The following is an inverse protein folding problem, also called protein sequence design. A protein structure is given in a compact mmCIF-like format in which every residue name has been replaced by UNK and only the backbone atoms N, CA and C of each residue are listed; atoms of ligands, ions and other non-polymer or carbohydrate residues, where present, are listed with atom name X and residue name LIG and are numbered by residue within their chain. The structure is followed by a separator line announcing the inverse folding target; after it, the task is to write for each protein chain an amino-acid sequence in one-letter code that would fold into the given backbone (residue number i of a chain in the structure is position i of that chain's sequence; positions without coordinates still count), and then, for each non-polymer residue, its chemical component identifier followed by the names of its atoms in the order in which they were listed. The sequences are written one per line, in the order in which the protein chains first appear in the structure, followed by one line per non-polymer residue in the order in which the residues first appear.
data_IF_637760668007
#
_entry.id   IF_637760668007
#
_cell.length_a   1.000
_cell.length_b   1.000
_cell.length_c   1.000
_cell.angle_alpha   90.00
_cell.angle_beta   90.00
_cell.angle_gamma   90.00
#
_symmetry.space_group_name_H-M   'P 1'
#
loop_
_entity.id
_entity.type
_entity.pdbx_description
1 polymer ?
#
# COMPACT_ATOMS: atom_id res chain seq x y z
N UNK A 1 -40.38 35.20 32.26
CA UNK A 1 -40.91 33.78 31.35
C UNK A 1 -39.79 33.47 31.13
N UNK A 2 -38.93 32.60 31.89
CA UNK A 2 -37.85 31.87 31.68
C UNK A 2 -37.65 30.98 30.74
N UNK A 3 -37.10 30.88 29.77
CA UNK A 3 -36.77 29.71 28.19
C UNK A 3 -35.04 29.22 28.52
N UNK A 4 -35.42 28.07 29.48
CA UNK A 4 -34.51 27.13 29.77
C UNK A 4 -34.01 26.46 28.39
N UNK A 5 -32.75 26.46 27.81
CA UNK A 5 -31.86 26.36 26.80
C UNK A 5 -30.80 25.24 27.69
N UNK A 6 -31.28 23.68 27.78
CA UNK A 6 -30.51 23.03 28.27
C UNK A 6 -29.29 22.16 26.99
N UNK A 7 -28.24 22.75 27.36
CA UNK A 7 -27.08 22.40 26.60
C UNK A 7 -26.56 20.91 26.55
N UNK A 8 -26.73 20.32 25.15
CA UNK A 8 -26.64 19.03 25.14
C UNK A 8 -24.87 19.26 24.53
N UNK A 9 -24.48 17.88 26.03
CA UNK A 9 -23.02 18.20 26.07
C UNK A 9 -22.54 16.99 24.60
N UNK A 10 -22.19 17.31 23.82
CA UNK A 10 -21.98 16.79 23.13
C UNK A 10 -20.27 15.68 23.42
N UNK A 11 -20.37 14.45 24.03
CA UNK A 11 -19.19 13.65 24.19
C UNK A 11 -18.26 13.84 23.27
N UNK A 12 -17.30 14.38 23.23
CA UNK A 12 -16.25 14.25 21.67
C UNK A 12 -15.57 12.27 22.22
N UNK A 13 -15.87 12.10 21.12
CA UNK A 13 -15.32 10.54 21.01
C UNK A 13 -13.96 10.92 21.23
N UNK A 14 -12.55 10.93 22.18
CA UNK A 14 -11.15 11.11 22.16
C UNK A 14 -10.65 9.41 21.39
N UNK A 15 -10.80 9.10 20.64
CA UNK A 15 -10.15 7.92 20.06
C UNK A 15 -8.48 8.37 19.26
N UNK A 16 -7.92 9.38 19.89
CA UNK A 16 -6.84 9.85 19.89
C UNK A 16 -5.71 8.71 20.49
N UNK A 17 -5.64 7.69 19.54
CA UNK A 17 -3.93 6.52 20.12
C UNK A 17 -3.17 7.52 19.60
N UNK A 18 -2.56 7.87 20.23
CA UNK A 18 -1.45 8.86 20.06
C UNK A 18 -0.56 8.12 19.82
N UNK A 19 0.02 8.68 18.32
CA UNK A 19 1.04 7.43 17.48
C UNK A 19 2.25 7.83 18.60
N UNK A 20 2.97 7.06 19.68
CA UNK A 20 4.10 7.45 20.05
C UNK A 20 5.48 7.75 18.52
N UNK A 21 5.63 8.63 18.42
CA UNK A 21 6.46 9.56 17.01
C UNK A 21 8.00 8.04 17.71
N UNK A 22 8.17 7.50 16.93
CA UNK A 22 9.45 6.80 16.96
C UNK A 22 10.99 7.61 16.53
N UNK A 23 11.37 8.10 17.98
CA UNK A 23 12.33 8.95 17.39
C UNK A 23 13.77 8.55 16.69
N UNK A 24 14.08 9.09 15.73
CA UNK A 24 14.70 8.48 14.66
C UNK A 24 16.50 8.24 15.49
N UNK A 25 16.25 7.35 15.96
CA UNK A 25 17.62 6.75 17.24
C UNK A 25 19.08 6.93 16.20
N UNK A 26 20.10 7.24 16.67
CA UNK A 26 21.58 6.99 15.51
C UNK A 26 22.07 5.53 14.91
N UNK A 27 21.07 4.64 15.56
CA UNK A 27 21.14 3.19 15.58
C UNK A 27 20.53 3.18 14.17
N UNK A 28 19.03 3.76 13.99
CA UNK A 28 18.52 3.38 12.73
C UNK A 28 19.17 4.44 11.32
N UNK A 29 20.27 4.97 12.00
CA UNK A 29 20.95 5.93 10.42
C UNK A 29 22.31 4.76 10.21
N UNK A 30 22.50 4.41 11.18
CA UNK A 30 23.63 3.11 11.09
C UNK A 30 23.78 1.93 10.32
N UNK A 31 22.14 1.79 10.84
CA UNK A 31 21.49 0.46 10.15
C UNK A 31 21.26 0.89 8.93
N UNK A 32 20.98 1.42 8.07
CA UNK A 32 20.70 1.88 7.34
C UNK A 32 22.28 2.05 6.21
N UNK A 33 22.67 2.65 6.68
CA UNK A 33 24.28 2.87 6.30
C UNK A 33 24.60 1.69 5.95
N UNK A 34 24.87 0.95 6.90
CA UNK A 34 25.64 -0.52 6.55
C UNK A 34 24.83 -1.44 6.04
N UNK A 35 22.82 -1.58 5.99
CA UNK A 35 22.43 -2.00 5.05
C UNK A 35 23.09 -2.08 3.55
N UNK A 36 23.16 -0.35 3.15
CA UNK A 36 23.43 -0.32 1.79
C UNK A 36 24.96 -0.98 1.26
N UNK A 37 25.97 -0.66 2.31
CA UNK A 37 27.38 -1.11 1.99
C UNK A 37 27.10 -2.48 1.89
N UNK A 38 26.91 -3.62 2.39
CA UNK A 38 26.32 -5.19 3.14
C UNK A 38 25.24 -5.14 1.30
N UNK A 39 24.54 -4.47 1.13
CA UNK A 39 23.60 -4.63 0.17
C UNK A 39 24.73 -4.60 -1.19
N UNK A 40 25.31 -3.64 -1.31
CA UNK A 40 26.28 -3.33 -2.68
C UNK A 40 27.17 -4.57 -3.29
N UNK A 41 27.40 -5.46 -1.85
CA UNK A 41 28.50 -6.69 -2.16
C UNK A 41 27.70 -7.80 -2.79
N UNK A 42 26.63 -7.80 -2.48
CA UNK A 42 25.15 -8.69 -2.63
C UNK A 42 25.18 -8.83 -4.29
N UNK A 43 25.56 -9.12 -5.41
CA UNK A 43 24.59 -9.35 -6.63
C UNK A 43 23.67 -9.89 -7.06
N UNK A 44 22.82 -10.66 -6.62
CA UNK A 44 21.55 -11.49 -6.53
C UNK A 44 20.59 -10.36 -6.08
N UNK A 45 19.86 -9.38 -6.91
CA UNK A 45 19.01 -8.27 -6.17
C UNK A 45 17.50 -8.69 -5.30
N UNK A 46 17.34 -9.79 -5.49
CA UNK A 46 16.15 -10.32 -3.93
C UNK A 46 16.82 -10.67 -2.71
N UNK A 47 18.19 -11.20 -3.10
CA UNK A 47 19.01 -11.63 -1.65
C UNK A 47 19.31 -10.12 -1.51
N UNK A 48 19.86 -9.31 -2.07
CA UNK A 48 20.57 -7.98 -1.63
C UNK A 48 18.62 -6.98 -0.80
N UNK A 49 18.16 -7.46 -1.91
CA UNK A 49 16.63 -6.34 -1.08
C UNK A 49 16.37 -7.18 0.28
N UNK A 50 16.17 -8.26 0.15
CA UNK A 50 15.89 -8.97 1.60
C UNK A 50 16.96 -8.44 3.13
N UNK A 51 18.38 -8.91 2.27
CA UNK A 51 19.28 -8.28 3.60
C UNK A 51 19.07 -6.62 4.35
N UNK A 52 19.38 -5.77 2.85
CA UNK A 52 18.66 -4.56 2.84
C UNK A 52 17.32 -4.30 4.19
N UNK A 53 16.58 -5.03 3.78
CA UNK A 53 15.16 -4.72 4.77
C UNK A 53 15.78 -5.27 5.63
N UNK A 54 16.00 -6.67 6.69
CA UNK A 54 16.70 -7.72 7.87
C UNK A 54 17.43 -6.64 8.36
N UNK A 55 18.57 -6.08 7.82
CA UNK A 55 19.45 -4.95 8.32
C UNK A 55 19.11 -3.42 8.84
N UNK A 56 18.08 -2.98 7.88
CA UNK A 56 16.68 -1.90 8.51
C UNK A 56 16.26 -2.11 9.82
N UNK A 57 15.56 -3.71 9.70
CA UNK A 57 14.77 -3.76 10.80
C UNK A 57 16.05 -4.13 12.11
N UNK A 58 16.97 -4.92 11.69
CA UNK A 58 17.35 -4.81 12.95
C UNK A 58 17.86 -6.44 13.01
N UNK A 59 18.95 -7.36 12.61
CA UNK A 59 18.92 -8.94 12.50
C UNK A 59 18.36 -9.30 13.75
N UNK A 60 19.08 -8.56 14.76
CA UNK A 60 18.47 -9.17 15.72
C UNK A 60 16.99 -9.34 16.81
N UNK A 61 16.48 -7.88 15.98
CA UNK A 61 15.34 -7.63 16.76
C UNK A 61 14.11 -8.58 15.74
N UNK A 62 15.00 -9.09 14.50
CA UNK A 62 14.18 -10.16 13.10
C UNK A 62 14.02 -11.57 13.88
N UNK A 63 15.43 -11.74 14.47
CA UNK A 63 15.34 -12.93 15.28
C UNK A 63 14.48 -13.31 15.93
N UNK A 64 14.78 -12.10 17.10
CA UNK A 64 13.14 -12.13 18.23
C UNK A 64 11.84 -12.55 17.55
N UNK A 65 11.52 -11.76 16.98
CA UNK A 65 10.65 -11.55 15.87
C UNK A 65 9.87 -12.78 15.68
N UNK A 66 10.71 -13.30 14.87
CA UNK A 66 10.85 -14.74 14.08
C UNK A 66 10.41 -15.68 15.30
N UNK A 67 11.33 -16.08 16.28
CA UNK A 67 10.88 -16.91 17.23
C UNK A 67 9.54 -16.57 18.21
N UNK A 68 9.56 -15.18 18.67
CA UNK A 68 7.95 -15.03 18.97
C UNK A 68 6.84 -15.59 18.06
N UNK A 69 7.11 -15.67 16.75
CA UNK A 69 5.64 -15.20 16.10
C UNK A 69 6.06 -17.43 15.88
N UNK A 70 6.67 -18.24 15.90
CA UNK A 70 6.53 -19.29 15.78
C UNK A 70 5.91 -20.04 16.38
N UNK A 71 5.79 -19.32 18.11
CA UNK A 71 5.04 -19.88 18.91
C UNK A 71 3.63 -19.32 19.09
N UNK A 72 3.64 -17.69 18.10
CA UNK A 72 1.87 -17.72 18.65
C UNK A 72 1.05 -18.21 17.29
N UNK A 73 -0.16 -18.58 17.93
CA UNK A 73 -0.95 -19.71 16.98
C UNK A 73 -2.26 -18.47 17.29
N UNK A 74 -2.56 -17.58 17.43
CA UNK A 74 -3.37 -16.37 17.56
C UNK A 74 -4.25 -16.54 16.30
N UNK A 75 -5.14 -17.25 15.93
CA UNK A 75 -5.76 -16.88 14.47
C UNK A 75 -6.01 -15.39 14.60
N UNK A 76 -6.06 -15.26 13.41
CA UNK A 76 -6.07 -13.64 13.01
C UNK A 76 -7.79 -13.45 12.78
N UNK A 77 -7.92 -12.10 13.27
CA UNK A 77 -9.07 -11.69 13.21
C UNK A 77 -9.80 -11.35 12.13
N UNK A 78 -8.72 -10.87 10.79
CA UNK A 78 -8.81 -10.41 9.03
C UNK A 78 -8.48 -11.56 8.44
N UNK A 79 -8.80 -11.87 7.45
CA UNK A 79 -8.22 -12.59 6.33
C UNK A 79 -7.42 -11.97 5.49
N UNK A 80 -8.18 -11.13 5.01
CA UNK A 80 -7.18 -9.63 4.14
C UNK A 80 -7.29 -8.11 4.41
N UNK A 81 -6.77 -7.66 4.70
CA UNK A 81 -6.60 -6.21 5.48
C UNK A 81 -5.51 -5.66 4.08
N UNK A 82 -5.83 -4.30 4.11
CA UNK A 82 -5.35 -2.79 2.77
C UNK A 82 -4.53 -2.52 3.95
N UNK A 83 -3.18 -1.88 3.35
CA UNK A 83 -2.47 -0.49 4.37
C UNK A 83 -2.39 0.21 3.11
N UNK A 84 -2.64 1.73 3.30
CA UNK A 84 -2.46 2.81 2.53
C UNK A 84 -1.63 3.82 3.56
N UNK A 85 -0.87 4.99 2.82
CA UNK A 85 -0.75 5.85 2.69
C UNK A 85 -1.20 7.29 1.97
N UNK A 86 -1.94 8.37 2.84
CA UNK A 86 -2.42 9.06 1.13
C UNK A 86 -2.50 10.55 2.04
N UNK A 87 -2.11 11.85 0.66
CA UNK A 87 -2.44 12.99 1.44
C UNK A 87 -3.10 13.75 0.81
N UNK A 88 -4.36 14.23 0.92
CA UNK A 88 -5.10 15.15 -0.34
C UNK A 88 -5.81 14.12 -1.23
N UNK A 89 -6.34 13.21 -0.97
CA UNK A 89 -7.22 11.77 -1.59
C UNK A 89 -8.58 11.80 -1.55
N UNK A 90 -9.14 12.72 -0.66
CA UNK A 90 -10.79 13.07 -0.11
C UNK A 90 -11.27 12.23 -1.35
N UNK A 91 -11.44 13.16 -2.59
CA UNK A 91 -12.26 12.44 -3.46
C UNK A 91 -12.32 10.87 -4.20
N UNK A 92 -11.65 10.15 -3.62
CA UNK A 92 -11.27 8.71 -4.66
C UNK A 92 -11.23 7.79 -3.14
N UNK A 93 -11.42 8.29 -1.43
CA UNK A 93 -11.58 6.81 -0.84
C UNK A 93 -13.03 6.39 -1.30
N UNK A 94 -14.16 6.88 -0.95
CA UNK A 94 -15.19 6.48 -1.59
C UNK A 94 -15.28 5.32 -2.35
N UNK A 95 -14.90 5.22 -3.70
CA UNK A 95 -14.62 4.24 -4.82
C UNK A 95 -13.43 3.21 -4.27
N UNK A 96 -12.26 3.89 -4.09
CA UNK A 96 -11.70 2.59 -3.50
C UNK A 96 -11.77 2.01 -2.19
N UNK A 97 -12.38 2.07 -1.06
CA UNK A 97 -12.65 1.59 -0.33
C UNK A 97 -14.03 0.16 -0.69
N UNK A 98 -14.62 1.20 -1.39
CA UNK A 98 -15.93 0.18 -1.56
C UNK A 98 -15.88 -0.70 -3.00
N UNK A 99 -14.74 -0.34 -4.13
CA UNK A 99 -14.34 -1.53 -4.37
C UNK A 99 -13.51 -2.59 -3.81
N UNK A 100 -12.65 -2.21 -3.18
CA UNK A 100 -12.27 -3.10 -2.18
C UNK A 100 -12.35 -4.04 -1.17
N UNK A 101 -13.64 -3.62 -0.76
CA UNK A 101 -14.44 -4.45 0.04
C UNK A 101 -15.38 -5.29 -0.59
N UNK A 102 -15.79 -4.86 -1.98
CA UNK A 102 -16.57 -5.78 -2.50
C UNK A 102 -15.24 -7.47 -3.04
N UNK A 103 -14.51 -6.89 -2.83
CA UNK A 103 -12.93 -7.90 -3.48
C UNK A 103 -12.65 -8.24 -2.34
N UNK A 104 -13.48 -8.31 -1.14
CA UNK A 104 -13.44 -9.21 0.16
C UNK A 104 -12.03 -8.95 0.99
N UNK A 105 -11.89 -7.28 1.04
CA UNK A 105 -11.02 -6.47 2.23
C UNK A 105 -11.63 -6.37 3.17
N UNK A 106 -11.55 -6.91 4.51
CA UNK A 106 -12.24 -6.57 5.44
C UNK A 106 -11.55 -5.46 6.55
N UNK A 107 -10.79 -5.22 6.62
CA UNK A 107 -9.93 -3.77 7.12
C UNK A 107 -9.23 -3.11 6.24
N UNK A 108 -9.08 -1.45 6.36
CA UNK A 108 -8.06 -0.62 5.79
C UNK A 108 -7.41 -0.06 7.41
N UNK A 109 -6.34 -0.01 7.36
CA UNK A 109 -5.29 0.87 7.68
C UNK A 109 -4.79 1.93 6.83
N UNK A 110 -5.84 3.33 7.31
CA UNK A 110 -5.08 4.59 6.40
C UNK A 110 -4.22 5.42 7.15
N UNK A 111 -3.31 5.43 6.77
CA UNK A 111 -2.50 7.21 7.61
C UNK A 111 -2.39 8.40 6.46
N UNK A 112 -2.78 8.89 6.78
CA UNK A 112 -3.26 10.43 6.54
C UNK A 112 -2.02 11.53 6.59
N UNK A 113 -1.14 11.34 5.63
CA UNK A 113 -0.15 12.36 5.82
C UNK A 113 -0.65 13.59 5.77
N UNK A 114 -1.03 14.21 6.76
CA UNK A 114 -1.53 15.52 6.99
C UNK A 114 -2.31 16.59 5.78
N UNK A 115 -3.36 15.40 5.46
CA UNK A 115 -4.40 15.91 4.81
C UNK A 115 -4.95 16.95 5.01
N UNK A 116 -6.03 18.27 4.05
CA UNK A 116 -6.23 19.26 4.12
C UNK A 116 -7.63 19.21 3.38
N UNK A 117 -7.59 18.60 2.45
CA UNK A 117 -9.13 18.02 1.81
C UNK A 117 -9.78 17.61 2.64
N UNK A 118 -11.41 17.13 2.13
CA UNK A 118 -12.34 16.00 3.04
C UNK A 118 -12.30 14.82 2.89
N UNK A 119 -10.60 14.32 3.26
CA UNK A 119 -9.73 13.23 3.69
C UNK A 119 -11.09 12.92 4.64
N UNK A 120 -11.03 13.67 5.86
CA UNK A 120 -11.39 12.75 6.80
C UNK A 120 -12.95 12.55 7.34
N UNK A 121 -13.45 13.50 6.51
CA UNK A 121 -14.97 14.01 6.34
C UNK A 121 -15.61 12.21 5.48
N UNK A 122 -14.93 12.43 4.29
CA UNK A 122 -15.07 10.80 3.61
C UNK A 122 -14.71 9.63 4.18
N UNK A 123 -13.80 9.60 5.29
CA UNK A 123 -13.42 8.64 5.96
C UNK A 123 -14.37 7.87 7.02
N UNK A 124 -15.24 8.97 7.65
CA UNK A 124 -15.79 9.55 9.03
C UNK A 124 -16.53 7.88 9.44
N UNK A 125 -17.52 7.89 8.17
CA UNK A 125 -18.27 6.44 8.30
C UNK A 125 -17.57 5.15 8.25
N UNK A 126 -16.71 5.22 7.44
CA UNK A 126 -16.16 4.08 7.78
C UNK A 126 -15.09 3.88 9.06
N UNK A 127 -14.73 5.21 9.88
CA UNK A 127 -14.04 4.82 10.36
C UNK A 127 -15.05 4.79 11.60
N UNK A 128 -15.99 5.16 11.68
CA UNK A 128 -17.26 4.54 12.82
C UNK A 128 -17.74 3.32 13.13
N UNK A 129 -18.20 2.81 11.36
CA UNK A 129 -18.53 1.21 11.26
C UNK A 129 -17.11 0.41 11.97
N UNK A 130 -15.95 0.79 12.17
CA UNK A 130 -14.63 -0.15 12.55
C UNK A 130 -13.89 -0.22 11.14
N UNK A 131 -14.61 -0.22 9.82
CA UNK A 131 -14.02 -0.96 8.51
C UNK A 131 -12.83 -0.07 8.58
N UNK A 132 -11.93 1.09 8.79
CA UNK A 132 -11.24 1.58 8.72
C UNK A 132 -10.54 2.15 9.77
N UNK A 133 -9.36 1.87 10.16
CA UNK A 133 -8.60 2.24 10.95
C UNK A 133 -7.86 3.56 10.77
N UNK A 134 -8.06 4.61 10.95
CA UNK A 134 -7.52 5.67 10.48
C UNK A 134 -6.85 6.56 11.74
N UNK A 135 -5.02 6.62 11.05
CA UNK A 135 -3.98 7.28 12.07
C UNK A 135 -3.60 8.41 11.17
N UNK A 136 -3.75 9.35 11.87
CA UNK A 136 -2.70 10.67 11.72
C UNK A 136 -1.13 10.48 11.62
N UNK A 137 -0.45 11.03 10.43
CA UNK A 137 0.71 10.41 9.93
C UNK A 137 1.67 11.54 9.96
N UNK A 138 2.07 12.70 10.60
CA UNK A 138 2.28 13.75 10.33
C UNK A 138 4.08 13.41 9.23
N UNK A 139 4.91 14.67 8.69
CA UNK A 139 6.09 14.40 8.53
C UNK A 139 6.45 13.76 6.86
N UNK A 140 7.91 14.70 6.35
CA UNK A 140 7.84 14.19 4.99
C UNK A 140 8.38 13.00 4.85
N UNK A 141 8.53 12.44 3.62
CA UNK A 141 9.07 10.95 3.65
C UNK A 141 9.10 10.03 4.40
N UNK A 142 7.15 9.64 4.91
CA UNK A 142 6.68 8.95 5.96
C UNK A 142 6.59 7.46 5.41
N UNK A 143 6.56 7.08 4.05
CA UNK A 143 5.91 6.43 3.47
C UNK A 143 5.80 4.49 3.98
N UNK A 144 7.88 4.52 4.06
CA UNK A 144 8.00 3.20 4.41
C UNK A 144 7.57 3.29 6.23
N UNK A 145 7.44 4.23 6.85
CA UNK A 145 7.38 4.51 8.20
C UNK A 145 6.15 4.00 8.63
N UNK A 146 4.94 4.46 7.92
CA UNK A 146 4.12 4.17 7.72
C UNK A 146 3.53 3.09 7.65
N UNK A 147 3.79 1.92 6.96
CA UNK A 147 3.68 0.73 6.30
C UNK A 147 4.92 -0.27 7.82
N UNK A 148 5.91 0.22 8.10
CA UNK A 148 6.40 -0.61 9.26
C UNK A 148 6.02 -0.75 10.07
N UNK A 149 4.86 1.08 11.11
CA UNK A 149 3.83 0.53 11.81
C UNK A 149 2.86 -0.02 11.80
N UNK A 150 2.28 -0.01 10.51
CA UNK A 150 1.00 -1.39 9.85
C UNK A 150 1.59 -2.16 10.36
N UNK A 151 2.73 -3.08 10.14
CA UNK A 151 3.22 -4.20 10.12
C UNK A 151 3.30 -4.62 11.75
N UNK A 152 3.98 -3.64 12.46
CA UNK A 152 4.31 -3.76 13.94
C UNK A 152 3.00 -3.44 14.35
N UNK A 153 2.10 -3.27 14.30
CA UNK A 153 0.69 -3.16 15.17
C UNK A 153 -0.16 -4.20 15.39
N UNK A 154 -0.25 -4.59 13.21
CA UNK A 154 -1.60 -5.48 13.00
C UNK A 154 -1.23 -6.84 12.75
N UNK A 155 -0.09 -7.09 13.04
CA UNK A 155 0.80 -8.01 12.52
C UNK A 155 0.02 -9.80 12.68
N UNK A 156 -0.41 -9.51 14.22
CA UNK A 156 -1.25 -10.67 14.87
C UNK A 156 -2.51 -10.91 14.23
N UNK A 157 -3.29 -9.40 13.68
CA UNK A 157 -4.75 -9.04 13.33
C UNK A 157 -4.98 -10.13 12.50
N UNK A 158 -3.98 -9.91 11.42
CA UNK A 158 -4.14 -9.90 9.43
C UNK A 158 -3.42 -10.92 9.86
N UNK A 159 -4.39 -11.72 8.54
CA UNK A 159 -3.81 -13.12 7.64
C UNK A 159 -2.69 -12.86 6.54
N UNK A 160 -3.70 -11.80 5.63
CA UNK A 160 -2.81 -11.34 4.48
C UNK A 160 -2.98 -9.65 4.61
N UNK A 161 -1.72 -8.74 4.45
CA UNK A 161 -1.77 -7.47 4.30
C UNK A 161 -1.38 -6.80 3.11
N UNK A 162 -2.26 -6.53 1.92
CA UNK A 162 -1.82 -5.51 0.74
C UNK A 162 -1.01 -4.42 1.10
N UNK A 163 -0.24 -3.76 0.67
CA UNK A 163 0.22 -2.45 0.76
C UNK A 163 0.24 -1.67 -0.95
N UNK A 164 -1.01 -0.94 -0.70
CA UNK A 164 -0.95 -0.61 -1.87
C UNK A 164 -1.41 1.31 -1.63
N UNK A 165 -1.05 1.93 -3.03
CA UNK A 165 -1.97 3.46 -2.98
C UNK A 165 -3.33 3.57 -3.49
N UNK A 166 -3.45 4.82 -3.16
CA UNK A 166 -5.21 4.97 -3.48
C UNK A 166 -5.07 5.65 -5.38
N UNK A 167 -4.59 5.33 -6.11
CA UNK A 167 -4.58 5.02 -7.70
C UNK A 167 -4.18 3.31 -8.00
N UNK A 168 -4.25 2.65 -7.00
CA UNK A 168 -4.05 1.22 -7.24
C UNK A 168 -5.61 0.49 -6.74
N UNK A 169 -6.11 -0.61 -8.01
CA UNK A 169 -7.26 -1.15 -7.91
C UNK A 169 -6.96 -2.42 -7.66
N UNK A 170 -6.56 -3.45 -7.08
CA UNK A 170 -6.36 -5.53 -7.00
C UNK A 170 -7.89 -5.52 -7.66
N UNK A 171 -7.38 -6.26 -8.72
CA UNK A 171 -8.61 -7.16 -9.83
C UNK A 171 -8.23 -8.18 -10.02
N UNK A 172 -9.14 -9.16 -9.21
CA UNK A 172 -9.33 -10.74 -9.66
C UNK A 172 -9.38 -10.66 -10.90
N UNK A 173 -8.79 -11.35 -11.99
CA UNK A 173 -9.26 -11.84 -13.33
C UNK A 173 -9.84 -12.89 -13.39
N UNK A 174 -9.00 -13.80 -12.75
CA UNK A 174 -9.83 -15.80 -12.27
C UNK A 174 -11.07 -15.78 -11.69
N UNK A 175 -10.59 -15.45 -10.43
CA UNK A 175 -10.86 -15.79 -9.27
C UNK A 175 -12.31 -14.52 -9.03
N UNK A 176 -12.93 -14.84 -7.97
CA UNK A 176 -14.48 -13.99 -7.66
C UNK A 176 -13.93 -12.87 -7.39
N UNK A 177 -12.95 -12.82 -6.30
CA UNK A 177 -12.77 -11.93 -5.26
C UNK A 177 -11.11 -12.63 -5.00
N UNK A 178 -10.74 -11.49 -4.24
CA UNK A 178 -8.61 -11.49 -3.67
C UNK A 178 -8.96 -12.92 -2.84
N UNK A 179 -9.50 -12.92 -1.50
CA UNK A 179 -9.34 -13.96 -1.02
C UNK A 179 -9.35 -15.59 -1.70
N UNK A 180 -10.07 -15.78 -2.51
CA UNK A 180 -10.16 -16.70 -3.26
C UNK A 180 -8.78 -16.88 -4.08
N UNK A 181 -8.05 -16.01 -4.65
CA UNK A 181 -7.06 -16.28 -5.14
C UNK A 181 -5.85 -16.75 -4.47
N UNK A 182 -5.94 -15.48 -3.19
CA UNK A 182 -4.90 -15.77 -1.60
C UNK A 182 -5.07 -17.01 -1.18
N UNK A 183 -6.26 -17.85 -1.09
CA UNK A 183 -6.42 -19.34 -0.55
C UNK A 183 -5.13 -20.29 -1.07
N UNK A 184 -5.16 -20.17 -2.54
CA UNK A 184 -3.85 -21.19 -3.16
C UNK A 184 -2.32 -20.16 -2.96
N UNK A 185 -2.30 -19.50 -2.55
CA UNK A 185 -1.13 -18.90 -1.89
C UNK A 185 -0.44 -19.15 -0.71
N UNK A 186 -1.17 -19.71 0.46
CA UNK A 186 -0.91 -19.31 1.88
C UNK A 186 0.66 -20.29 1.97
N UNK A 187 0.82 -20.95 1.08
CA UNK A 187 2.26 -21.63 1.47
C UNK A 187 3.67 -20.75 1.41
N UNK A 188 2.99 -19.25 0.80
CA UNK A 188 3.88 -18.02 0.37
C UNK A 188 3.96 -16.96 1.37
N UNK A 189 4.93 -16.55 1.80
CA UNK A 189 4.94 -15.58 2.59
C UNK A 189 4.25 -13.93 1.94
N UNK A 190 4.70 -13.65 0.53
CA UNK A 190 4.19 -12.63 -0.14
C UNK A 190 4.19 -13.12 -1.48
N UNK A 191 3.12 -12.53 -2.06
CA UNK A 191 2.38 -12.82 -3.26
C UNK A 191 2.93 -11.33 -3.85
N UNK A 192 3.54 -10.98 -5.26
CA UNK A 192 3.74 -9.90 -6.08
C UNK A 192 2.56 -9.87 -7.51
N UNK A 193 2.10 -8.89 -6.90
CA UNK A 193 0.93 -8.39 -8.08
C UNK A 193 1.29 -7.48 -8.90
N UNK A 194 1.43 -8.12 -10.65
CA UNK A 194 1.98 -6.51 -11.24
C UNK A 194 0.85 -5.37 -11.68
N UNK A 195 1.61 -4.57 -12.12
CA UNK A 195 0.71 -3.16 -12.77
C UNK A 195 0.18 -3.98 -13.81
N UNK A 196 -0.95 -2.89 -14.16
CA UNK A 196 -1.15 -2.87 -15.43
C UNK A 196 -1.82 -1.32 -15.53
N UNK A 197 -0.81 -0.81 -16.25
CA UNK A 197 -0.89 0.84 -16.08
C UNK A 197 -2.14 2.04 -16.64
N UNK A 198 -2.83 2.14 -16.52
CA UNK A 198 -3.97 3.20 -16.97
C UNK A 198 -3.89 4.34 -17.42
N UNK A 199 -3.98 5.53 -18.52
CA UNK A 199 -3.57 6.57 -18.93
C UNK A 199 -4.80 7.67 -18.29
N UNK A 200 -4.58 8.66 -18.87
CA UNK A 200 -5.76 9.54 -19.01
C UNK A 200 -7.13 8.88 -20.03
N UNK A 201 -7.30 8.52 -20.87
CA UNK A 201 -8.24 8.60 -21.46
C UNK A 201 -8.38 9.28 -22.81
N UNK A 202 -7.12 10.18 -22.42
CA UNK A 202 -7.90 11.66 -23.43
C UNK A 202 -8.26 12.62 -22.29
N UNK A 203 -8.52 12.44 -20.93
CA UNK A 203 -9.30 13.51 -19.99
C UNK A 203 -7.95 14.50 -20.08
N UNK A 204 -8.62 15.58 -20.39
CA UNK A 204 -8.05 17.04 -19.77
C UNK A 204 -8.73 17.42 -18.45
N UNK A 205 -9.83 17.39 -18.19
CA UNK A 205 -10.53 17.83 -17.00
C UNK A 205 -10.40 16.86 -16.17
N UNK A 206 -11.18 17.05 -15.02
CA UNK A 206 -11.82 16.25 -14.37
C UNK A 206 -13.21 15.94 -14.20
N UNK A 207 -13.67 15.33 -14.77
CA UNK A 207 -14.91 14.65 -15.02
C UNK A 207 -15.66 13.95 -13.78
N UNK A 208 -17.41 14.18 -13.46
CA UNK A 208 -18.04 13.26 -12.71
C UNK A 208 -17.74 11.99 -12.81
N UNK A 209 -17.95 10.65 -11.75
CA UNK A 209 -17.64 9.56 -12.29
C UNK A 209 -16.87 9.00 -11.07
N UNK A 210 -16.65 7.46 -11.35
CA UNK A 210 -15.65 7.09 -10.50
C UNK A 210 -14.33 6.86 -11.41
N UNK A 211 -13.39 6.34 -10.82
CA UNK A 211 -12.02 6.31 -11.37
C UNK A 211 -11.52 5.52 -12.76
N UNK A 212 -12.24 4.10 -12.33
CA UNK A 212 -12.31 3.14 -13.29
C UNK A 212 -13.70 3.08 -14.48
N UNK A 213 -14.03 3.80 -14.26
CA UNK A 213 -15.37 4.07 -15.09
C UNK A 213 -14.62 5.37 -15.79
N UNK A 214 -14.14 6.16 -15.81
CA UNK A 214 -13.38 7.13 -16.60
C UNK A 214 -12.53 6.98 -17.07
N UNK A 215 -11.34 6.44 -16.84
CA UNK A 215 -10.28 5.69 -17.37
C UNK A 215 -10.25 4.45 -17.65
N UNK A 216 -10.69 4.24 -18.81
CA UNK A 216 -10.67 2.60 -19.29
C UNK A 216 -10.03 2.46 -20.39
N UNK A 217 -8.96 3.14 -21.02
CA UNK A 217 -7.55 2.79 -21.54
C UNK A 217 -6.46 2.80 -20.91
N UNK A 218 -5.66 1.38 -21.33
CA UNK A 218 -4.59 1.00 -20.37
C UNK A 218 -3.31 0.89 -21.72
N UNK A 219 -1.95 0.77 -21.04
CA UNK A 219 -0.65 0.21 -21.52
C UNK A 219 -0.39 -0.93 -22.51
N UNK A 220 -0.35 -0.95 -23.58
CA UNK A 220 0.17 -2.94 -24.15
C UNK A 220 0.51 -3.52 -22.43
N UNK A 221 -0.12 -4.93 -22.44
CA UNK A 221 0.34 -5.81 -21.21
C UNK A 221 1.92 -6.12 -20.82
N UNK A 222 2.84 -6.41 -22.01
CA UNK A 222 3.96 -6.39 -21.84
C UNK A 222 5.02 -4.84 -21.86
N UNK A 223 4.33 -3.70 -21.44
CA UNK A 223 4.87 -2.65 -21.52
C UNK A 223 5.60 -2.08 -20.09
N UNK A 224 6.95 -2.02 -19.91
CA UNK A 224 8.17 -2.08 -19.50
C UNK A 224 7.71 -1.73 -17.83
N UNK A 225 6.76 -0.83 -17.78
CA UNK A 225 6.02 -0.20 -16.10
C UNK A 225 5.33 -0.96 -15.43
N UNK A 226 4.65 -1.71 -16.88
CA UNK A 226 4.02 -3.24 -15.99
C UNK A 226 4.69 -4.41 -15.11
N UNK A 227 5.98 -4.17 -15.20
CA UNK A 227 6.92 -4.94 -14.34
C UNK A 227 7.13 -4.32 -13.03
N UNK A 228 6.75 -3.50 -12.50
CA UNK A 228 6.17 -2.84 -11.00
C UNK A 228 5.16 -3.82 -10.45
N UNK A 229 5.49 -3.67 -9.67
CA UNK A 229 4.61 -5.07 -8.60
C UNK A 229 4.15 -4.20 -6.96
N UNK A 230 2.67 -4.29 -6.86
CA UNK A 230 2.64 -4.05 -5.09
C UNK A 230 2.55 -5.79 -4.60
N UNK A 231 2.95 -5.85 -3.09
CA UNK A 231 2.99 -7.02 -2.52
C UNK A 231 1.79 -7.05 -1.63
N UNK A 232 1.34 -8.14 -1.50
CA UNK A 232 0.14 -8.85 -0.68
C UNK A 232 1.03 -9.64 -0.23
N UNK A 233 0.99 -9.56 1.60
CA UNK A 233 1.58 -10.26 2.33
C UNK A 233 1.60 -11.02 3.76
N UNK A 234 1.89 -11.64 4.15
CA UNK A 234 1.71 -12.18 5.50
C UNK A 234 2.20 -11.84 6.61
N UNK A 235 2.01 -10.99 7.59
CA UNK A 235 2.35 -9.79 8.20
C UNK A 235 3.80 -11.08 9.64
N UNK A 236 3.26 -12.06 9.77
CA UNK A 236 3.97 -13.10 10.28
C UNK A 236 5.33 -13.69 9.76
N UNK A 237 5.33 -13.01 8.53
CA UNK A 237 6.46 -13.86 7.83
C UNK A 237 7.62 -12.71 7.25
N UNK A 238 6.88 -11.64 7.72
CA UNK A 238 7.76 -10.41 7.05
C UNK A 238 8.26 -9.56 7.82
N UNK A 239 8.88 -8.82 7.67
CA UNK A 239 9.02 -8.04 9.21
C UNK A 239 9.25 -6.32 8.57
N UNK A 240 9.31 -6.34 7.27
CA UNK A 240 9.79 -4.47 6.90
C UNK A 240 9.07 -4.71 5.27
N UNK A 241 8.57 -2.97 4.86
CA UNK A 241 9.16 -3.04 3.86
C UNK A 241 10.22 -2.75 2.90
N UNK A 242 10.57 -3.21 1.91
CA UNK A 242 12.16 -2.89 1.43
C UNK A 242 12.32 -1.27 0.58
N UNK A 243 11.21 -0.96 -0.01
CA UNK A 243 10.65 -0.21 -0.57
C UNK A 243 9.06 0.10 -0.63
N UNK A 244 8.43 0.73 -1.40
CA UNK A 244 6.83 0.85 -1.87
C UNK A 244 6.75 -0.48 -2.48
N UNK A 245 7.46 -1.42 -2.88
CA UNK A 245 6.37 -2.51 -3.97
C UNK A 245 7.20 -3.78 -3.39
N UNK A 246 8.02 -3.96 -2.54
CA UNK A 246 8.75 -5.20 -2.12
C UNK A 246 8.83 -4.90 -0.67
N UNK A 247 8.38 -6.45 -0.08
CA UNK A 247 8.60 -6.97 1.37
C UNK A 247 10.17 -7.91 1.76
N UNK A 248 10.55 -7.20 2.90
CA UNK A 248 11.50 -8.06 3.77
C UNK A 248 10.88 -8.93 4.59
N UNK A 249 11.48 -10.81 3.86
CA UNK A 249 10.79 -11.61 4.49
C UNK A 249 11.47 -12.09 5.19
N UNK A 250 10.98 -12.66 6.94
CA UNK A 250 11.59 -13.04 7.64
C UNK A 250 11.87 -14.94 7.84
N UNK A 251 10.62 -15.20 6.80
CA UNK A 251 10.68 -16.58 6.69
C UNK A 251 9.81 -16.62 4.95
N UNK A 252 9.99 -18.06 4.56
CA UNK A 252 9.21 -18.29 3.49
C UNK A 252 9.49 -17.92 2.39
N UNK A 253 8.69 -18.08 0.88
CA UNK A 253 9.24 -18.01 0.15
C UNK A 253 8.01 -16.46 -0.39
N UNK A 254 8.71 -15.63 -1.84
CA UNK A 254 7.97 -15.24 -2.69
C UNK A 254 7.20 -15.38 -3.62
N UNK A 255 6.03 -15.78 -4.07
CA UNK A 255 5.27 -15.90 -5.62
C UNK A 255 5.26 -14.73 -6.36
N UNK A 256 5.09 -14.75 -7.71
CA UNK A 256 3.93 -14.21 -8.51
C UNK A 256 2.86 -14.66 -8.69
N UNK A 257 1.77 -14.41 -9.49
CA UNK A 257 0.52 -14.39 -9.19
C UNK A 257 0.06 -15.68 -10.21
N UNK A 258 0.89 -16.29 -10.62
CA UNK A 258 0.76 -18.14 -10.98
C UNK A 258 1.07 -18.70 -9.79
N UNK A 259 1.78 -18.08 -8.64
CA UNK A 259 2.17 -19.00 -7.74
C UNK A 259 3.52 -19.40 -7.80
N UNK A 260 4.51 -19.23 -8.76
CA UNK A 260 5.73 -19.48 -8.94
C UNK A 260 7.07 -18.78 -8.10
N UNK A 261 7.48 -19.40 -7.58
CA UNK A 261 8.93 -18.88 -6.09
C UNK A 261 9.75 -18.03 -7.12
N UNK A 262 9.38 -16.80 -6.42
CA UNK A 262 10.60 -15.75 -7.47
C UNK A 262 11.50 -15.81 -6.98
N UNK A 263 12.86 -15.62 -8.23
CA UNK A 263 13.97 -16.15 -8.48
C UNK A 263 14.69 -14.57 -9.13
N UNK A 264 13.26 -13.67 -9.15
CA UNK A 264 14.37 -12.35 -9.68
C UNK A 264 13.58 -11.07 -8.85
N UNK A 265 14.19 -10.22 -9.33
CA UNK A 265 13.40 -8.90 -8.54
C UNK A 265 12.17 -8.63 -9.22
N UNK A 266 11.41 -7.96 -9.17
CA UNK A 266 10.37 -6.87 -9.98
C UNK A 266 11.42 -5.63 -10.90
N UNK A 267 10.69 -5.94 -12.21
CA UNK A 267 11.67 -4.94 -13.45
C UNK A 267 12.49 -6.00 -14.09
N UNK A 268 12.88 -7.02 -13.63
CA UNK A 268 13.62 -8.20 -14.45
C UNK A 268 13.02 -9.88 -14.93
N UNK A 269 11.55 -9.46 -14.58
CA UNK A 269 10.24 -10.49 -15.16
C UNK A 269 9.26 -9.67 -16.13
N UNK A 270 8.65 -10.46 -16.62
CA UNK A 270 7.57 -10.34 -17.75
C UNK A 270 6.50 -9.97 -16.53
N UNK A 271 5.43 -8.89 -17.18
CA UNK A 271 4.54 -8.98 -16.19
C UNK A 271 3.46 -9.91 -16.27
N UNK A 272 2.65 -10.09 -15.47
CA UNK A 272 1.84 -10.97 -15.60
C UNK A 272 0.63 -10.45 -14.95
N UNK A 273 -0.95 -10.21 -15.79
CA UNK A 273 -1.65 -9.86 -15.30
C UNK A 273 -3.26 -10.63 -15.26
N UNK A 274 -2.82 -11.79 -15.99
CA UNK A 274 -4.08 -13.42 -16.35
C UNK A 274 -4.41 -13.50 -15.47
N UNK A 275 -4.16 -13.22 -14.10
CA UNK A 275 -4.79 -14.27 -12.87
C UNK A 275 -5.29 -13.06 -11.93
N UNK A 276 -4.42 -12.31 -11.16
CA UNK A 276 -4.85 -10.88 -10.68
C UNK A 276 -3.71 -10.02 -11.08
N UNK A 277 -4.08 -8.75 -11.09
CA UNK A 277 -3.72 -7.33 -11.42
C UNK A 277 -4.19 -6.55 -11.00
N UNK A 278 -3.00 -5.33 -10.47
CA UNK A 278 -3.11 -3.71 -9.81
C UNK A 278 -3.29 -3.28 -11.17
N UNK A 279 -4.76 -2.36 -11.18
CA UNK A 279 -4.95 -1.85 -12.14
C UNK A 279 -4.98 0.28 -11.38
N UNK A 280 -3.62 0.38 -12.18
CA UNK A 280 -2.64 1.50 -11.81
C UNK A 280 -2.83 2.81 -12.50
N UNK A 281 -3.77 3.78 -12.26
CA UNK A 281 -4.12 4.69 -12.71
C UNK A 281 -3.13 6.35 -11.87
N UNK A 282 -2.02 6.05 -12.50
CA UNK A 282 -0.76 7.26 -12.21
C UNK A 282 -1.47 8.47 -12.33
N UNK A 283 -2.01 8.61 -13.85
CA UNK A 283 -1.83 10.58 -13.76
C UNK A 283 -3.76 10.61 -13.81
N UNK A 284 -4.39 9.99 -14.04
CA UNK A 284 -5.80 10.23 -14.08
C UNK A 284 -6.08 11.36 -15.22
N UNK A 285 -6.98 12.46 -15.26
CA UNK A 285 -6.92 13.11 -15.94
C UNK A 285 -5.56 14.52 -15.74
N UNK A 286 -5.39 15.55 -16.89
CA UNK A 286 -4.22 16.37 -16.68
C UNK A 286 -4.57 16.93 -15.74
N UNK A 287 -5.75 17.57 -15.30
CA UNK A 287 -6.14 18.74 -14.02
C UNK A 287 -5.78 18.05 -13.06
N UNK A 288 -5.76 16.57 -12.63
CA UNK A 288 -5.75 15.79 -11.69
C UNK A 288 -4.59 15.14 -11.33
N UNK A 289 -3.78 15.21 -12.36
CA UNK A 289 -1.97 15.28 -12.38
C UNK A 289 -1.44 16.35 -12.01
N UNK A 290 -1.92 17.60 -12.06
CA UNK A 290 -1.24 18.80 -11.77
C UNK A 290 -1.52 18.79 -10.52
N UNK A 291 -2.81 18.43 -9.79
CA UNK A 291 -3.51 18.45 -8.22
C UNK A 291 -2.45 17.45 -7.79
N UNK A 292 -2.30 16.33 -7.94
CA UNK A 292 -1.28 15.05 -8.06
C UNK A 292 0.32 15.48 -7.69
N UNK A 293 0.79 16.58 -8.41
CA UNK A 293 1.79 17.21 -8.53
C UNK A 293 2.39 18.30 -7.43
N UNK A 294 1.10 19.09 -7.28
CA UNK A 294 1.40 19.97 -6.28
C UNK A 294 1.77 19.40 -4.97
N UNK A 295 0.68 18.75 -4.66
CA UNK A 295 0.92 18.03 -3.28
C UNK A 295 2.27 17.05 -3.03
N UNK A 296 2.88 16.97 -3.72
CA UNK A 296 4.26 16.11 -3.62
C UNK A 296 4.34 15.01 -3.44
N UNK A 297 5.07 14.37 -3.10
CA UNK A 297 5.42 12.77 -2.87
C UNK A 297 5.60 12.54 -1.47
N UNK A 298 4.88 10.98 -0.94
CA UNK A 298 5.04 10.66 0.28
C UNK A 298 6.44 10.33 0.66
N UNK A 299 7.32 9.53 -0.46
CA UNK A 299 8.70 8.61 -0.24
C UNK A 299 9.85 9.92 -0.52
N UNK A 300 9.92 10.58 -1.39
CA UNK A 300 10.97 11.67 -1.87
C UNK A 300 10.38 13.27 -1.73
N UNK A 301 11.44 14.13 -1.33
CA UNK A 301 10.87 15.72 -1.27
C UNK A 301 11.23 16.42 -2.48
N UNK A 302 10.76 16.27 -3.79
CA UNK A 302 10.77 16.45 -5.05
C UNK A 302 9.26 16.43 -5.60
N UNK A 303 8.95 17.11 -6.42
CA UNK A 303 7.71 17.49 -7.38
C UNK A 303 8.12 16.19 -8.16
N UNK A 304 6.76 15.69 -8.88
CA UNK A 304 6.83 15.10 -10.21
C UNK A 304 7.45 15.93 -11.21
N UNK A 305 8.12 15.54 -11.93
CA UNK A 305 8.31 15.81 -13.72
C UNK A 305 6.92 16.38 -14.37
N UNK A 306 6.78 17.02 -15.06
CA UNK A 306 5.72 16.82 -16.63
C UNK A 306 5.88 15.71 -16.93
N UNK A 307 6.92 15.30 -17.62
CA UNK A 307 7.22 14.23 -18.17
C UNK A 307 7.01 12.95 -17.53
N UNK A 308 6.64 12.84 -15.93
CA UNK A 308 5.86 11.98 -15.49
C UNK A 308 4.37 11.30 -15.89
N UNK A 309 3.48 12.56 -16.59
CA UNK A 309 2.33 12.79 -16.95
C UNK A 309 2.62 11.62 -18.59
N UNK A 310 3.14 12.16 -19.03
CA UNK A 310 3.80 11.63 -20.67
C UNK A 310 4.05 10.05 -20.74
N UNK A 311 5.02 10.03 -19.40
CA UNK A 311 5.56 8.54 -19.44
C UNK A 311 4.40 7.25 -18.80
N UNK A 312 3.29 8.05 -18.41
CA UNK A 312 2.51 7.36 -17.51
C UNK A 312 1.34 7.12 -18.42
N UNK A 313 0.70 8.55 -19.27
CA UNK A 313 -0.18 8.20 -19.97
C UNK A 313 -0.82 7.73 -21.12
N UNK A 314 -0.69 6.19 -20.94
CA UNK A 314 -0.56 5.15 -21.80
C UNK A 314 -1.94 4.90 -22.11
N UNK A 315 -2.48 5.11 -23.48
CA UNK A 315 -3.91 5.08 -23.55
C UNK A 315 -3.66 3.53 -25.06
N UNK A 316 -2.69 2.57 -25.00
CA UNK A 316 -3.15 1.65 -26.10
C UNK A 316 -4.10 0.70 -26.55
N UNK A 317 -4.98 0.10 -25.71
CA UNK A 317 -6.02 -0.85 -25.30
C UNK A 317 -7.01 -0.08 -24.63
N UNK A 318 -8.49 -0.16 -24.91
CA UNK A 318 -9.37 0.20 -24.28
C UNK A 318 -10.14 -1.07 -23.86
N UNK A 319 -10.52 -1.07 -22.34
CA UNK A 319 -11.14 -2.12 -21.72
C UNK A 319 -12.33 -2.05 -21.71
#
# INVERSE_FOLDING_TARGET
MLLNTSCLKSRSLKCEVACKSLTITNDWIMNKVLAEIIAGVIPHKMTRNRWRGLLRYGVFKAWKLKRRLKRDHTPPKYYLAVCAIAKNEGPYFKEWIEWHRRQGVEKFYIYDNESTDCTREVLAPYIESGLVEYCYWSGRKRQLAAYDDCFERHRLETRWLAVIDLDEFIVPVKDRNIPEFLRRMEKFSVVEVNWLVYGSSGAKTREPGGVMERFHRHSLPEHRLNTHVKSIADPRRVCTMVGCHEAARLSGKAADSHGVPLKKGFGDRKPQQDVIRINHYAVKSYEEFLGKRARGRARINTLRDFSYFDQYDLNDIED
#
